data_IF_543862176220
#
_entry.id   IF_543862176220
#
_cell.length_a   1.000
_cell.length_b   1.000
_cell.length_c   1.000
_cell.angle_alpha   90.00
_cell.angle_beta   90.00
_cell.angle_gamma   90.00
#
_symmetry.space_group_name_H-M   'P 1'
#
loop_
_entity.id
_entity.type
_entity.pdbx_description
1 polymer ?
#
# COMPACT_ATOMS: atom_id res chain seq x y z
N UNK A 1 -5.05 -10.92 -15.30
CA UNK A 1 -4.16 -10.69 -14.37
C UNK A 1 -3.40 -11.95 -14.24
N UNK A 2 -2.07 -12.50 -13.79
CA UNK A 2 -1.28 -13.57 -13.43
C UNK A 2 -1.52 -13.53 -11.95
N UNK A 3 -1.66 -15.27 -11.67
CA UNK A 3 -1.88 -15.71 -9.99
C UNK A 3 -1.01 -14.43 -9.16
N UNK A 4 0.05 -13.97 -9.54
CA UNK A 4 1.26 -13.23 -8.76
C UNK A 4 0.77 -12.43 -8.30
N UNK A 5 0.36 -11.34 -9.78
CA UNK A 5 -0.44 -9.98 -9.78
C UNK A 5 -1.38 -9.68 -8.69
N UNK A 6 -2.70 -11.11 -8.87
CA UNK A 6 -3.79 -11.01 -7.95
C UNK A 6 -2.86 -10.88 -6.47
N UNK A 7 -1.93 -11.87 -6.37
CA UNK A 7 -1.93 -12.47 -4.80
C UNK A 7 -0.57 -11.22 -4.34
N UNK A 8 -0.52 -10.17 -5.24
CA UNK A 8 -0.15 -8.75 -4.86
C UNK A 8 -0.96 -7.64 -4.70
N UNK A 9 -1.77 -7.47 -5.38
CA UNK A 9 -3.09 -6.80 -5.13
C UNK A 9 -3.67 -6.95 -4.30
N UNK A 10 -3.54 -8.49 -3.47
CA UNK A 10 -4.34 -8.73 -1.59
C UNK A 10 -3.62 -8.37 -0.45
N UNK A 11 -2.57 -8.43 -1.02
CA UNK A 11 -0.99 -7.83 -0.16
C UNK A 11 -0.91 -6.92 0.38
N UNK A 12 -1.14 -5.89 -0.97
CA UNK A 12 -1.33 -4.89 -1.12
C UNK A 12 -2.46 -3.84 -0.29
N UNK A 13 -4.06 -4.52 -0.31
CA UNK A 13 -4.67 -3.98 0.13
C UNK A 13 -4.71 -4.28 2.15
N UNK A 14 -4.32 -5.68 1.94
CA UNK A 14 -4.11 -6.09 3.49
C UNK A 14 -3.10 -5.14 3.88
N UNK A 15 -1.89 -4.88 3.62
CA UNK A 15 -1.04 -3.98 4.15
C UNK A 15 -1.91 -1.70 4.19
N UNK A 16 -2.80 -1.78 2.99
CA UNK A 16 -2.94 -0.34 3.29
C UNK A 16 -4.33 -0.40 4.67
N UNK A 17 -4.72 -1.70 4.61
CA UNK A 17 -6.06 -1.96 5.85
C UNK A 17 -5.07 -1.80 7.23
N UNK A 18 -3.99 -1.96 7.37
CA UNK A 18 -2.83 -1.88 8.47
C UNK A 18 -2.85 -0.87 8.80
N UNK A 19 -2.04 0.22 8.00
CA UNK A 19 -1.94 1.57 7.67
C UNK A 19 -2.94 2.30 8.40
N UNK A 20 -3.99 2.19 7.65
CA UNK A 20 -5.42 3.20 7.73
C UNK A 20 -5.64 2.77 9.78
N UNK A 21 -5.23 1.73 10.56
CA UNK A 21 -5.37 1.74 11.17
C UNK A 21 -4.48 2.26 12.24
N UNK A 22 -3.21 1.91 11.67
CA UNK A 22 -2.28 2.71 12.36
C UNK A 22 -2.36 4.19 12.27
N UNK A 23 -2.42 4.94 11.07
CA UNK A 23 -3.07 6.21 11.55
C UNK A 23 -4.53 6.62 12.12
N UNK A 24 -5.36 6.14 11.85
CA UNK A 24 -6.39 6.03 13.09
C UNK A 24 -6.36 6.14 14.47
N UNK A 25 -5.13 5.41 14.47
CA UNK A 25 -4.77 5.37 16.50
C UNK A 25 -3.92 6.34 16.43
N UNK A 26 -3.44 6.90 15.82
CA UNK A 26 -2.45 8.01 16.13
C UNK A 26 -0.76 7.53 15.97
N UNK A 27 -0.89 5.68 15.89
CA UNK A 27 0.72 5.32 15.70
C UNK A 27 1.61 5.88 14.65
N UNK A 28 0.88 6.49 13.71
CA UNK A 28 1.80 7.19 12.68
C UNK A 28 1.17 8.65 12.39
N UNK A 29 1.91 9.71 11.73
CA UNK A 29 1.27 11.19 10.88
C UNK A 29 0.79 10.53 9.58
N UNK A 30 0.06 11.71 9.30
CA UNK A 30 -0.20 11.47 7.98
C UNK A 30 1.23 11.74 6.59
N UNK A 31 2.00 12.32 7.05
CA UNK A 31 3.46 12.31 6.30
C UNK A 31 3.89 10.86 6.28
N UNK A 32 3.97 10.09 7.66
CA UNK A 32 5.09 9.10 7.80
C UNK A 32 3.86 7.84 6.87
N UNK A 33 2.27 8.07 7.19
CA UNK A 33 1.27 7.40 5.71
C UNK A 33 1.68 7.51 4.68
N UNK A 34 1.62 8.30 4.20
CA UNK A 34 2.09 8.63 2.55
C UNK A 34 2.51 8.19 1.77
N UNK A 35 4.31 8.67 2.71
CA UNK A 35 5.74 7.71 2.65
C UNK A 35 5.45 6.21 2.75
N UNK A 36 4.38 5.25 3.62
CA UNK A 36 4.73 3.90 3.48
C UNK A 36 3.86 3.45 2.46
N UNK A 37 2.84 4.36 2.20
CA UNK A 37 1.76 4.14 0.96
C UNK A 37 2.18 4.09 -0.13
N UNK A 38 3.19 4.66 -0.40
CA UNK A 38 4.62 5.14 -1.72
C UNK A 38 5.21 3.53 -1.97
N UNK A 39 5.92 3.68 -0.17
CA UNK A 39 6.30 1.92 -0.77
C UNK A 39 5.93 1.11 -0.87
N UNK A 40 4.68 1.16 -0.35
CA UNK A 40 3.85 -0.46 -0.25
C UNK A 40 3.52 -0.25 -2.33
N UNK A 41 3.40 0.27 -3.08
CA UNK A 41 2.94 0.46 -4.32
C UNK A 41 4.03 0.05 -4.78
N UNK A 42 5.12 0.46 -3.94
CA UNK A 42 6.34 0.14 -5.09
C UNK A 42 6.88 -1.62 -5.05
N UNK A 43 6.28 -1.77 -3.48
CA UNK A 43 6.77 -3.32 -3.23
C UNK A 43 5.41 -4.42 -3.95
N UNK A 44 4.57 -3.76 -3.61
CA UNK A 44 3.36 -4.75 -3.57
C UNK A 44 2.86 -4.60 -5.21
N UNK A 45 3.07 -3.52 -5.77
CA UNK A 45 1.94 -3.41 -7.27
C UNK A 45 2.96 -2.44 -8.65
N UNK A 46 4.27 -2.49 -8.74
CA UNK A 46 5.00 -1.72 -9.35
C UNK A 46 4.05 -1.65 -11.23
N UNK A 47 3.06 -2.13 -11.14
CA UNK A 47 2.50 -2.22 -11.87
C UNK A 47 1.50 -0.69 -11.95
N UNK A 48 0.56 -0.94 -10.75
CA UNK A 48 0.06 0.51 -10.46
C UNK A 48 1.02 2.12 -10.20
N UNK A 49 1.91 1.74 -9.77
CA UNK A 49 3.03 2.88 -9.79
C UNK A 49 3.07 3.90 -11.15
N UNK A 50 2.85 2.55 -11.95
CA UNK A 50 2.88 3.69 -13.34
C UNK A 50 1.39 4.40 -13.76
N UNK A 51 0.40 3.75 -12.63
CA UNK A 51 -1.10 4.06 -13.10
C UNK A 51 -1.33 5.67 -12.39
N UNK A 52 -0.77 5.50 -11.55
CA UNK A 52 -1.19 6.71 -10.62
C UNK A 52 0.29 7.75 -10.32
N UNK A 53 1.03 7.75 -11.51
CA UNK A 53 2.89 8.86 -11.13
C UNK A 53 1.85 10.05 -11.47
#
# INVERSE_FOLDING_TARGET
MSKFQEANEVKYKVALKLLNIMLRNGLISTAEYEKIDELNRQTFSPELTKVYA
#
